data_IF_506576395332
#
_entry.id   IF_506576395332
#
_cell.length_a   1.000
_cell.length_b   1.000
_cell.length_c   1.000
_cell.angle_alpha   90.00
_cell.angle_beta   90.00
_cell.angle_gamma   90.00
#
_symmetry.space_group_name_H-M   'P 1'
#
loop_
_entity.id
_entity.type
_entity.pdbx_description
1 polymer ?
#
# COMPACT_ATOMS: atom_id res chain seq x y z
N UNK A 1 -26.95 2.61 3.97
CA UNK A 1 -25.99 2.40 5.11
C UNK A 1 -24.98 1.83 4.39
N UNK A 2 -23.77 2.64 4.31
CA UNK A 2 -22.60 2.59 3.84
C UNK A 2 -21.69 1.68 4.95
N UNK A 3 -21.68 0.37 4.40
CA UNK A 3 -20.60 -0.75 5.27
C UNK A 3 -19.09 0.19 4.85
N UNK A 4 -18.41 0.58 5.81
CA UNK A 4 -17.13 0.97 5.41
C UNK A 4 -16.32 -0.04 6.11
N UNK A 5 -15.23 -0.09 5.00
CA UNK A 5 -14.87 -1.66 4.76
C UNK A 5 -13.91 -1.62 6.01
N UNK A 6 -13.83 -3.18 6.47
CA UNK A 6 -12.75 -3.11 7.34
C UNK A 6 -11.46 -2.08 7.57
N UNK A 7 -11.17 -1.81 8.70
CA UNK A 7 -10.05 -0.69 9.03
C UNK A 7 -9.07 -1.14 9.03
N UNK A 8 -7.72 -0.77 8.50
CA UNK A 8 -6.52 -1.69 8.45
C UNK A 8 -6.26 -1.12 9.93
N UNK A 9 -5.15 -2.17 9.99
CA UNK A 9 -4.47 -2.39 11.71
C UNK A 9 -3.49 -0.86 11.75
N UNK A 10 -2.92 -0.68 13.77
CA UNK A 10 -2.06 -0.03 13.16
C UNK A 10 -0.84 -0.40 12.86
N UNK A 11 -0.33 -1.70 12.81
CA UNK A 11 0.83 -2.61 11.99
C UNK A 11 1.06 -2.34 10.61
N UNK A 12 -0.17 -2.71 10.18
CA UNK A 12 -0.75 -2.17 8.70
C UNK A 12 -0.53 -1.15 8.12
N UNK A 13 -1.07 -0.27 9.06
CA UNK A 13 -0.81 1.18 8.45
C UNK A 13 0.90 1.65 8.21
N UNK A 14 1.81 1.10 9.37
CA UNK A 14 3.11 1.56 10.00
C UNK A 14 3.90 0.92 8.72
N UNK A 15 3.25 -0.44 8.30
CA UNK A 15 3.90 -0.80 6.87
C UNK A 15 3.50 0.03 6.09
N UNK A 16 2.59 0.54 5.42
CA UNK A 16 2.11 0.98 4.30
C UNK A 16 2.76 2.37 4.63
N UNK A 17 3.31 2.79 5.90
CA UNK A 17 3.76 4.30 5.81
C UNK A 17 5.29 3.86 5.17
N UNK A 18 5.89 3.16 6.07
CA UNK A 18 7.69 2.48 5.85
C UNK A 18 7.68 2.29 4.55
N UNK A 19 6.82 1.25 3.40
CA UNK A 19 6.77 1.10 2.67
C UNK A 19 6.67 2.33 1.25
N UNK A 20 5.84 2.79 1.21
CA UNK A 20 6.03 4.34 0.77
C UNK A 20 7.16 5.45 0.82
N UNK A 21 7.70 5.09 2.15
CA UNK A 21 9.17 6.17 2.32
C UNK A 21 10.39 5.16 1.77
N UNK A 22 9.96 4.09 0.99
CA UNK A 22 11.18 3.29 0.52
C UNK A 22 10.77 3.45 -1.30
N UNK A 23 9.85 3.49 -1.25
CA UNK A 23 8.93 3.57 -3.16
C UNK A 23 7.97 5.03 -3.02
N UNK A 24 9.23 6.24 -2.88
CA UNK A 24 8.19 7.49 -2.66
C UNK A 24 7.29 7.68 -4.17
N UNK A 25 7.73 6.80 -5.33
CA UNK A 25 6.69 6.90 -6.35
C UNK A 25 5.28 6.61 -6.12
N UNK A 26 5.04 6.14 -5.11
CA UNK A 26 4.05 4.94 -5.15
C UNK A 26 3.13 6.22 -4.60
N UNK A 27 3.32 7.70 -3.67
CA UNK A 27 2.60 8.56 -3.70
C UNK A 27 1.89 9.30 -4.97
N UNK A 28 0.60 9.97 -4.26
CA UNK A 28 -0.31 10.93 -5.21
C UNK A 28 0.51 11.82 -6.31
N UNK A 29 1.37 12.50 -5.81
CA UNK A 29 2.00 13.16 -6.15
C UNK A 29 3.46 13.37 -6.92
N UNK A 30 3.80 11.97 -6.99
CA UNK A 30 5.01 11.95 -8.16
C UNK A 30 5.28 11.74 -9.13
N UNK A 31 5.07 13.45 -9.48
CA UNK A 31 5.85 13.53 -11.36
C UNK A 31 6.74 13.64 -11.76
N UNK A 32 7.81 12.79 -10.80
CA UNK A 32 8.90 12.66 -11.58
C UNK A 32 8.69 11.33 -12.47
N UNK A 33 8.58 11.80 -14.06
CA UNK A 33 8.52 10.57 -15.00
C UNK A 33 10.16 9.78 -14.43
N UNK A 34 10.37 8.90 -13.22
CA UNK A 34 11.76 8.04 -13.65
C UNK A 34 11.63 7.03 -14.57
N UNK A 35 12.72 7.47 -15.27
CA UNK A 35 12.80 6.68 -16.35
C UNK A 35 12.72 5.50 -15.73
N UNK A 36 12.89 4.63 -14.65
CA UNK A 36 12.81 3.59 -14.42
C UNK A 36 11.61 2.95 -13.74
N UNK A 37 10.68 3.74 -13.90
CA UNK A 37 9.42 3.21 -12.94
C UNK A 37 8.22 2.81 -14.66
N UNK A 38 8.60 1.33 -14.65
CA UNK A 38 7.53 1.12 -16.18
C UNK A 38 6.02 0.78 -14.64
N UNK A 39 5.13 1.15 -15.96
CA UNK A 39 3.90 0.33 -15.12
C UNK A 39 3.85 -1.05 -14.49
N UNK A 40 4.25 -1.61 -15.46
CA UNK A 40 4.44 -3.20 -14.75
C UNK A 40 5.41 -3.20 -13.10
N UNK A 41 6.75 -2.32 -13.09
CA UNK A 41 7.03 -2.30 -11.71
C UNK A 41 6.27 -1.44 -10.73
N UNK A 42 5.61 -0.78 -10.95
CA UNK A 42 4.50 0.10 -10.32
C UNK A 42 3.48 -1.07 -9.64
N UNK A 43 3.08 -1.70 -10.60
CA UNK A 43 2.04 -2.82 -10.33
C UNK A 43 2.89 -4.24 -9.28
N UNK A 44 3.88 -4.33 -9.75
CA UNK A 44 4.57 -5.38 -9.18
C UNK A 44 4.76 -5.27 -7.50
N UNK A 45 5.22 -3.65 -7.25
CA UNK A 45 5.30 -3.08 -5.93
C UNK A 45 3.63 -3.29 -5.17
N UNK A 46 2.56 -3.09 -5.71
CA UNK A 46 1.56 -2.62 -5.47
C UNK A 46 1.02 -4.28 -4.61
N UNK A 47 1.36 -5.15 -5.93
CA UNK A 47 1.34 -7.03 -5.53
C UNK A 47 2.20 -7.22 -4.37
N UNK A 48 2.99 -6.71 -3.96
CA UNK A 48 4.24 -6.96 -2.95
C UNK A 48 3.75 -6.35 -1.55
N UNK A 49 3.11 -4.71 -1.42
CA UNK A 49 2.86 -4.33 -0.14
C UNK A 49 1.17 -5.58 0.06
N UNK A 50 0.62 -5.46 -1.11
CA UNK A 50 -0.49 -6.31 -0.71
C UNK A 50 -0.24 -7.64 -0.01
N UNK A 51 0.65 -8.30 -0.67
CA UNK A 51 0.78 -9.60 0.05
C UNK A 51 2.05 -9.44 1.16
N UNK A 52 2.42 -8.50 1.42
CA UNK A 52 3.11 -7.93 2.83
C UNK A 52 2.22 -7.76 4.16
N UNK A 53 0.70 -6.91 3.43
CA UNK A 53 -0.04 -6.28 4.42
C UNK A 53 -1.03 -8.10 4.52
N UNK A 54 -1.22 -8.73 3.83
CA UNK A 54 -2.02 -10.05 4.22
C UNK A 54 -1.87 -10.93 5.27
N UNK A 55 -0.46 -11.11 5.23
CA UNK A 55 0.41 -12.08 5.93
C UNK A 55 0.02 -11.29 7.58
N UNK A 56 0.22 -9.89 7.94
CA UNK A 56 -0.06 -9.48 8.90
C UNK A 56 -1.19 -10.28 9.35
N UNK A 57 -2.29 -10.32 8.83
CA UNK A 57 -3.28 -11.08 9.15
C UNK A 57 -4.81 -10.17 8.46
N UNK A 58 -6.05 -10.21 8.25
CA UNK A 58 -6.80 -9.50 7.69
C UNK A 58 -7.08 -8.01 8.40
N UNK A 59 -7.90 -6.84 7.33
CA UNK A 59 -8.06 -6.24 7.78
C UNK A 59 -8.92 -5.97 8.90
N UNK A 60 -9.23 -5.07 10.14
CA UNK A 60 -9.59 -5.49 10.96
C UNK A 60 -11.12 -4.75 10.47
N UNK A 61 -12.26 -5.82 11.09
CA UNK A 61 -13.15 -5.29 10.76
C UNK A 61 -13.99 -4.79 11.80
N UNK A 62 -14.63 -3.44 11.71
CA UNK A 62 -14.97 -2.25 12.78
C UNK A 62 -16.22 -3.02 13.42
N UNK A 63 -16.48 -2.93 14.15
CA UNK A 63 -18.04 -3.43 14.65
C UNK A 63 -18.74 -2.11 14.32
#
# INVERSE_FOLDING_TARGET
MSAKGPRVSTVQRDMLIQFREQHPYLGRYYTEVSPRMTAARKKQLWQEIATLLNQQGPAVKSP
#
